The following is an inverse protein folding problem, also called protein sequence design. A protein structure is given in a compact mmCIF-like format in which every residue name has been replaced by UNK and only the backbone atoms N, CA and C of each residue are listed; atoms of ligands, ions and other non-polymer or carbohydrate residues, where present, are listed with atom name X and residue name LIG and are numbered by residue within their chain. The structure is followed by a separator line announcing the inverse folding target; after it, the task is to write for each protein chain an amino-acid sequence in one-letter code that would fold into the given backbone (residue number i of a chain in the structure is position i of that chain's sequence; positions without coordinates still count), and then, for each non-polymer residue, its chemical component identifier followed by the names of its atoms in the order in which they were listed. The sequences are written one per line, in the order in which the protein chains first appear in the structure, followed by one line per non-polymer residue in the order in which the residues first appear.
data_IF_760245621610
#
_entry.id   IF_760245621610
#
_cell.length_a   1.000
_cell.length_b   1.000
_cell.length_c   1.000
_cell.angle_alpha   90.00
_cell.angle_beta   90.00
_cell.angle_gamma   90.00
#
_symmetry.space_group_name_H-M   'P 1'
#
loop_
_entity.id
_entity.type
_entity.pdbx_description
1 polymer ?
#
# COMPACT_ATOMS: atom_id res chain seq x y z
N UNK A 1 -5.12 3.84 -6.74
CA UNK A 1 -3.94 5.33 -6.39
C UNK A 1 -2.59 4.04 -5.28
N UNK A 2 -1.78 4.58 -5.01
CA UNK A 2 -0.75 4.02 -4.38
C UNK A 2 -0.40 4.79 -2.78
N UNK A 3 -0.17 4.33 -1.70
CA UNK A 3 0.53 4.59 -0.63
C UNK A 3 1.96 4.52 -0.46
N UNK A 4 2.59 4.72 0.09
CA UNK A 4 4.33 4.23 0.46
C UNK A 4 4.19 4.27 2.23
N UNK A 5 4.63 3.10 2.41
CA UNK A 5 5.45 2.83 3.66
C UNK A 5 6.58 3.15 3.66
N UNK A 6 7.46 3.67 4.77
CA UNK A 6 8.88 3.11 5.12
C UNK A 6 8.78 2.25 5.96
N UNK A 7 9.35 1.24 6.02
CA UNK A 7 9.84 -0.06 6.91
C UNK A 7 11.39 0.05 7.38
N UNK A 8 11.17 0.77 9.15
CA UNK A 8 12.84 0.43 9.76
C UNK A 8 13.02 -0.75 10.39
N UNK A 9 13.89 -1.27 10.24
CA UNK A 9 14.27 -2.75 10.58
C UNK A 9 15.13 -2.21 11.51
N UNK A 10 15.93 -3.08 12.58
CA UNK A 10 16.92 -2.61 13.97
C UNK A 10 18.31 -2.30 12.82
N UNK A 11 18.70 -1.39 13.62
CA UNK A 11 19.44 -0.42 13.02
C UNK A 11 20.25 -0.62 11.57
N UNK A 12 19.21 -0.46 10.60
CA UNK A 12 20.12 -0.23 9.10
C UNK A 12 20.61 -1.59 8.17
N UNK A 13 19.70 -2.27 8.81
CA UNK A 13 20.14 -3.95 8.08
C UNK A 13 18.86 -4.01 7.18
N UNK A 14 18.11 -3.85 6.38
CA UNK A 14 16.80 -3.24 5.47
C UNK A 14 15.46 -2.27 5.85
N UNK A 15 16.31 -1.25 5.37
CA UNK A 15 14.96 0.12 5.58
C UNK A 15 14.94 -0.16 4.10
N UNK A 16 13.41 0.08 3.69
CA UNK A 16 12.90 -0.12 2.66
C UNK A 16 11.51 0.37 2.45
N UNK A 17 11.08 1.11 1.54
CA UNK A 17 9.93 1.83 1.13
C UNK A 17 9.18 0.09 0.48
N UNK A 18 8.10 0.31 0.84
CA UNK A 18 7.05 -0.19 0.50
C UNK A 18 5.97 0.61 -0.05
N UNK A 19 5.05 -0.14 -1.62
CA UNK A 19 4.71 1.15 -2.11
C UNK A 19 3.19 -0.31 -2.16
N UNK A 20 2.44 0.40 -1.64
CA UNK A 20 0.61 -0.39 -1.62
C UNK A 20 0.26 0.12 -2.68
N UNK A 21 -0.22 -0.94 -3.52
CA UNK A 21 -1.24 -0.08 -4.72
C UNK A 21 -3.01 -0.38 -3.90
N UNK A 22 -3.63 0.35 -4.35
CA UNK A 22 -4.74 0.50 -3.19
C UNK A 22 -5.79 1.16 -3.81
N UNK A 23 -7.47 1.19 -3.60
CA UNK A 23 -8.38 2.07 -4.26
C UNK A 23 -7.75 3.59 -3.76
N UNK A 24 -8.69 4.46 -4.03
CA UNK A 24 -8.74 5.85 -3.90
C UNK A 24 -9.08 5.46 -2.38
N UNK A 25 -8.68 7.16 -1.40
CA UNK A 25 -8.64 7.07 -0.05
C UNK A 25 -10.08 7.92 -0.31
N UNK A 26 -11.05 7.20 0.53
CA UNK A 26 -12.16 7.87 1.51
C UNK A 26 -11.76 8.67 2.67
N UNK A 27 -12.23 9.93 2.78
CA UNK A 27 -11.58 10.37 4.22
C UNK A 27 -13.31 10.52 4.78
N UNK A 28 -13.47 10.21 6.14
CA UNK A 28 -14.84 10.44 6.98
C UNK A 28 -14.00 11.05 8.58
N UNK A 29 -14.80 11.54 9.49
CA UNK A 29 -14.55 12.22 10.96
C UNK A 29 -13.66 10.82 11.76
N UNK A 30 -13.66 9.95 11.00
CA UNK A 30 -13.43 8.56 11.58
C UNK A 30 -12.09 8.46 11.29
N UNK A 31 -11.53 8.68 10.17
CA UNK A 31 -10.21 8.13 9.48
C UNK A 31 -10.88 8.17 7.64
N UNK A 32 -9.32 7.03 7.77
CA UNK A 32 -9.41 7.18 5.85
C UNK A 32 -9.79 5.64 5.84
N UNK A 33 -10.43 5.24 5.15
CA UNK A 33 -10.92 4.06 3.88
C UNK A 33 -10.08 3.62 2.84
N UNK A 34 -9.75 2.85 2.80
CA UNK A 34 -9.03 2.07 0.93
C UNK A 34 -9.03 0.68 1.27
N UNK A 35 -9.15 0.37 0.72
CA UNK A 35 -9.01 -1.24 0.02
C UNK A 35 -7.24 -1.89 -0.49
N UNK A 36 -7.24 -2.86 -0.14
CA UNK A 36 -5.73 -3.19 -0.81
C UNK A 36 -6.38 -4.26 -2.30
N UNK A 37 -5.22 -3.66 -3.63
CA UNK A 37 -5.38 -4.27 -4.40
C UNK A 37 -4.01 -5.66 -4.86
N UNK A 38 -3.90 -5.96 -4.35
CA UNK A 38 -2.79 -7.63 -4.21
C UNK A 38 -1.29 -6.85 -4.42
N UNK A 39 -1.55 -6.33 -5.86
CA UNK A 39 0.01 -6.10 -6.11
C UNK A 39 0.98 -4.51 -5.30
N UNK A 40 2.22 -5.23 -5.18
CA UNK A 40 3.00 -4.09 -4.42
C UNK A 40 4.45 -3.76 -5.00
N UNK A 41 5.09 -3.12 -5.02
CA UNK A 41 6.34 -2.52 -5.25
C UNK A 41 7.42 -2.66 -3.91
N UNK A 42 8.49 -3.35 -3.81
CA UNK A 42 8.94 -2.85 -2.93
C UNK A 42 10.68 -2.39 -3.32
N UNK A 43 10.83 -1.44 -2.41
CA UNK A 43 12.04 -0.50 -2.54
C UNK A 43 13.33 -0.63 -1.99
N UNK A 44 14.13 -1.21 -2.23
CA UNK A 44 15.54 -0.87 -1.17
C UNK A 44 16.24 0.31 -1.16
N UNK A 45 17.19 1.02 -0.46
CA UNK A 45 17.68 1.87 -0.06
C UNK A 45 18.37 2.37 -1.35
N UNK A 46 19.08 1.74 -2.48
CA UNK A 46 19.77 1.69 -3.12
C UNK A 46 18.99 1.49 -4.91
N UNK A 47 17.63 1.94 -4.30
CA UNK A 47 16.94 2.15 -5.25
C UNK A 47 16.45 1.40 -6.39
N UNK A 48 16.96 0.01 -5.59
CA UNK A 48 16.52 -1.09 -6.71
C UNK A 48 14.90 -1.26 -6.11
N UNK A 49 14.16 -1.57 -7.47
CA UNK A 49 12.65 -2.14 -7.05
C UNK A 49 12.75 -3.63 -7.40
N UNK A 50 11.52 -4.27 -6.50
CA UNK A 50 10.90 -5.28 -7.76
C UNK A 50 9.19 -5.41 -7.15
N UNK A 51 8.58 -6.09 -8.36
CA UNK A 51 7.26 -6.35 -7.71
C UNK A 51 7.12 -7.77 -6.68
N UNK A 52 5.79 -7.25 -5.91
CA UNK A 52 5.68 -8.34 -4.53
C UNK A 52 4.06 -8.66 -5.12
N UNK A 53 3.70 -9.72 -4.82
CA UNK A 53 2.54 -10.55 -5.31
C UNK A 53 1.78 -10.89 -6.86
N UNK A 54 2.41 -10.59 -7.31
CA UNK A 54 2.39 -11.33 -8.88
C UNK A 54 0.71 -12.05 -8.87
N UNK A 55 1.71 -13.03 -8.19
CA UNK A 55 0.95 -14.60 -8.31
C UNK A 55 -0.24 -14.08 -7.47
N UNK A 56 -0.48 -13.93 -6.45
CA UNK A 56 -1.49 -13.34 -5.86
C UNK A 56 -2.31 -12.75 -6.33
N UNK A 57 -1.70 -11.35 -7.57
CA UNK A 57 -2.85 -10.64 -8.66
C UNK A 57 -3.21 -11.79 -9.50
N UNK A 58 -2.59 -12.93 -10.10
CA UNK A 58 -2.96 -13.46 -10.92
C UNK A 58 -4.11 -14.74 -10.24
N UNK A 59 -3.87 -14.98 -9.52
CA UNK A 59 -5.07 -15.75 -8.09
C UNK A 59 -6.04 -14.74 -8.43
N UNK A 60 -6.24 -13.81 -7.93
CA UNK A 60 -7.28 -12.93 -7.87
C UNK A 60 -8.04 -13.18 -9.35
N UNK A 61 -7.30 -12.26 -9.78
CA UNK A 61 -8.06 -12.30 -11.31
C UNK A 61 -8.72 -13.80 -11.24
N UNK A 62 -8.08 -14.93 -11.74
CA UNK A 62 -8.38 -16.44 -12.14
C UNK A 62 -9.68 -16.85 -10.60
N UNK A 63 -9.65 -16.52 -9.66
CA UNK A 63 -11.06 -16.41 -8.97
C UNK A 63 -12.21 -15.69 -9.20
N UNK A 64 -12.00 -14.28 -9.82
CA UNK A 64 -13.06 -13.53 -10.40
C UNK A 64 -13.46 -11.84 -9.09
N UNK A 65 -12.07 -12.40 -8.19
CA UNK A 65 -11.78 -11.06 -7.18
C UNK A 65 -12.03 -10.15 -8.35
N UNK A 66 -10.76 -9.83 -9.01
CA UNK A 66 -10.97 -8.64 -9.78
C UNK A 66 -10.94 -8.70 -11.34
N UNK A 67 -11.76 -7.73 -12.56
CA UNK A 67 -12.01 -8.09 -13.44
C UNK A 67 -10.43 -7.39 -14.33
N UNK A 68 -10.94 -8.28 -15.28
CA UNK A 68 -9.74 -7.89 -16.23
C UNK A 68 -9.22 -6.43 -16.54
N UNK A 69 -9.92 -5.54 -16.45
CA UNK A 69 -9.93 -4.26 -16.73
C UNK A 69 -9.26 -3.33 -15.38
N UNK A 70 -9.93 -4.01 -14.24
CA UNK A 70 -9.28 -4.19 -12.94
C UNK A 70 -8.01 -4.45 -12.69
N UNK A 71 -7.27 -5.45 -13.60
CA UNK A 71 -6.19 -5.71 -13.22
C UNK A 71 -4.93 -4.93 -13.77
N UNK A 72 -5.62 -4.37 -15.32
CA UNK A 72 -4.73 -3.37 -15.65
C UNK A 72 -4.87 -2.38 -15.68
N UNK A 73 -5.82 -1.93 -14.52
CA UNK A 73 -5.66 -0.64 -13.82
C UNK A 73 -4.61 -0.70 -13.08
N UNK A 74 -4.86 -2.00 -12.11
CA UNK A 74 -3.35 -2.21 -10.69
C UNK A 74 -2.30 -2.15 -11.75
N UNK A 75 -2.06 -2.85 -12.71
CA UNK A 75 -0.45 -2.55 -13.40
C UNK A 75 -0.40 -1.55 -13.78
N UNK A 76 -1.51 -0.07 -13.98
CA UNK A 76 -0.89 1.12 -14.67
C UNK A 76 -0.62 1.21 -12.99
N UNK A 77 -0.81 1.48 -12.52
CA UNK A 77 -1.17 2.10 -11.27
C UNK A 77 0.79 1.87 -10.52
N UNK A 78 0.72 0.36 -10.31
CA UNK A 78 2.33 0.22 -10.22
C UNK A 78 3.31 0.44 -11.06
N UNK A 79 3.15 0.54 -12.43
CA UNK A 79 4.01 1.12 -13.43
C UNK A 79 3.92 2.39 -12.84
N UNK A 80 3.50 3.44 -13.07
CA UNK A 80 3.20 4.49 -12.39
C UNK A 80 4.20 5.03 -10.53
N UNK A 81 3.70 4.12 -9.90
CA UNK A 81 4.81 4.16 -8.92
C UNK A 81 6.06 3.72 -9.04
N UNK A 82 6.73 2.64 -9.82
CA UNK A 82 8.00 2.78 -10.69
C UNK A 82 8.10 3.70 -11.50
N UNK A 83 7.79 4.80 -12.16
CA UNK A 83 8.45 5.98 -12.69
C UNK A 83 8.47 6.36 -11.53
N UNK A 84 8.17 7.08 -10.59
CA UNK A 84 8.34 7.51 -9.71
C UNK A 84 9.45 7.46 -8.93
N UNK A 85 9.96 6.16 -8.47
CA UNK A 85 10.86 5.56 -7.58
C UNK A 85 11.82 5.86 -8.83
N UNK A 86 12.26 5.71 -10.23
CA UNK A 86 12.95 5.80 -11.30
C UNK A 86 13.78 7.15 -10.92
N UNK A 87 12.32 8.06 -11.46
CA UNK A 87 13.23 9.07 -11.09
C UNK A 87 13.17 9.94 -9.56
N UNK A 88 13.48 8.75 -9.04
CA UNK A 88 13.31 9.25 -7.11
C UNK A 88 12.63 10.58 -6.39
N UNK A 89 11.07 10.76 -7.15
CA UNK A 89 10.44 11.70 -7.08
C UNK A 89 9.80 11.71 -5.49
N UNK A 90 8.74 12.51 -5.28
CA UNK A 90 8.03 12.45 -4.32
C UNK A 90 7.36 10.86 -3.94
N UNK A 91 6.83 10.30 -2.96
CA UNK A 91 7.95 10.26 -1.57
C UNK A 91 8.96 10.21 -1.13
N UNK A 92 9.74 9.53 -2.46
CA UNK A 92 11.31 9.00 -1.99
C UNK A 92 12.14 9.98 -2.32
N UNK A 93 12.31 10.61 -2.16
CA UNK A 93 13.51 11.94 -2.24
C UNK A 93 13.02 12.95 -1.22
N UNK A 94 11.95 12.35 -0.23
CA UNK A 94 11.20 13.93 0.94
C UNK A 94 11.87 13.16 2.56
N UNK A 95 12.93 12.21 2.22
CA UNK A 95 13.58 12.20 3.40
C UNK A 95 13.31 11.41 5.07
N UNK A 96 12.15 10.52 4.62
CA UNK A 96 11.43 10.10 5.19
C UNK A 96 12.18 8.64 6.53
N UNK A 97 13.45 8.55 5.64
CA UNK A 97 14.54 7.70 6.40
C UNK A 97 15.31 8.27 7.83
N UNK A 98 14.62 9.61 7.73
CA UNK A 98 15.62 10.43 8.64
C UNK A 98 14.59 10.54 9.89
N UNK A 99 12.96 10.41 9.47
CA UNK A 99 11.81 10.63 10.16
C UNK A 99 12.15 10.17 11.72
N UNK A 100 11.48 10.46 12.83
CA UNK A 100 11.65 10.25 14.39
C UNK A 100 10.10 10.14 14.65
N UNK A 101 9.29 9.27 15.44
CA UNK A 101 7.66 10.04 16.08
C UNK A 101 8.71 10.96 17.11
N UNK A 102 7.89 11.80 17.54
CA UNK A 102 7.42 12.66 18.76
C UNK A 102 8.19 11.68 20.03
N UNK A 103 8.66 11.89 20.59
CA UNK A 103 8.55 10.77 21.77
C UNK A 103 7.56 10.85 22.81
N UNK A 104 7.21 12.15 22.88
CA UNK A 104 5.89 11.99 23.60
C UNK A 104 4.51 12.14 22.79
N UNK A 105 4.45 11.00 21.98
CA UNK A 105 3.42 10.42 21.89
C UNK A 105 3.01 9.35 22.24
N UNK A 106 1.56 9.41 22.82
CA UNK A 106 1.19 8.07 23.30
C UNK A 106 0.20 7.30 22.14
N UNK A 107 0.76 5.83 22.41
CA UNK A 107 0.26 5.13 22.02
C UNK A 107 -1.30 5.26 21.72
N UNK A 108 -2.19 5.55 20.72
CA UNK A 108 -3.56 5.73 20.55
C UNK A 108 -4.13 4.36 21.24
N UNK A 109 -5.05 4.18 21.57
CA UNK A 109 -6.16 2.89 22.21
C UNK A 109 -7.07 3.13 20.63
N UNK A 110 -7.12 1.38 20.95
CA UNK A 110 -8.06 1.68 19.48
C UNK A 110 -9.54 1.59 20.07
N UNK A 111 -10.76 2.38 19.30
CA UNK A 111 -11.80 2.78 19.63
C UNK A 111 -13.02 1.92 19.75
N UNK A 112 -13.37 1.65 20.77
CA UNK A 112 -14.26 0.83 21.74
C UNK A 112 -15.53 0.66 21.07
N UNK A 113 -15.85 1.97 20.43
CA UNK A 113 -17.28 1.72 19.00
C UNK A 113 -17.01 1.91 17.58
N UNK A 114 -15.79 1.75 17.40
CA UNK A 114 -15.44 0.63 16.33
C UNK A 114 -16.88 -0.10 15.89
N UNK A 115 -17.50 0.60 14.79
CA UNK A 115 -18.36 -0.33 14.01
C UNK A 115 -18.07 -0.94 12.96
N UNK A 116 -17.84 -2.35 13.17
CA UNK A 116 -17.39 -3.64 11.40
C UNK A 116 -18.59 -3.69 11.08
N UNK A 117 -18.75 -2.49 9.57
CA UNK A 117 -19.75 -3.24 8.44
C UNK A 117 -19.23 -4.20 7.90
N UNK A 118 -19.34 -5.38 8.16
CA UNK A 118 -19.02 -6.90 7.10
C UNK A 118 -19.84 -6.70 5.96
N UNK A 119 -20.04 -6.23 5.11
CA UNK A 119 -20.72 -6.74 3.49
C UNK A 119 -20.59 -8.15 3.33
N UNK A 120 -21.45 -8.90 3.60
CA UNK A 120 -21.66 -10.36 3.30
C UNK A 120 -21.08 -10.34 1.42
N UNK A 121 -20.29 -10.85 1.18
CA UNK A 121 -20.27 -11.18 -0.46
C UNK A 121 -20.40 -12.47 -0.43
N UNK A 122 -22.07 -12.57 0.02
CA UNK A 122 -22.80 -14.08 -0.50
C UNK A 122 -23.76 -13.72 -1.49
N UNK A 123 -23.47 -13.42 -2.71
CA UNK A 123 -24.17 -13.32 -3.68
C UNK A 123 -24.03 -13.65 -5.24
N UNK A 124 -23.06 -14.17 -5.38
CA UNK A 124 -22.81 -14.44 -7.33
C UNK A 124 -23.66 -15.82 -7.52
N UNK A 125 -24.59 -15.69 -8.60
CA UNK A 125 -25.12 -17.26 -8.36
C UNK A 125 -24.12 -18.41 -9.91
#
# INVERSE_FOLDING_TARGET
MYSVWFFETKAGIRNSYYVNIEEEFTRSDSGIETSDLVLDVLVSPDRIYAFKDEDELELAHRAGVFSTAKVEQIRQVAQQAVKDVEHWEFPFNAGYEGFQPDPDWTVPTLPADANWEFEDVAGGD
#
